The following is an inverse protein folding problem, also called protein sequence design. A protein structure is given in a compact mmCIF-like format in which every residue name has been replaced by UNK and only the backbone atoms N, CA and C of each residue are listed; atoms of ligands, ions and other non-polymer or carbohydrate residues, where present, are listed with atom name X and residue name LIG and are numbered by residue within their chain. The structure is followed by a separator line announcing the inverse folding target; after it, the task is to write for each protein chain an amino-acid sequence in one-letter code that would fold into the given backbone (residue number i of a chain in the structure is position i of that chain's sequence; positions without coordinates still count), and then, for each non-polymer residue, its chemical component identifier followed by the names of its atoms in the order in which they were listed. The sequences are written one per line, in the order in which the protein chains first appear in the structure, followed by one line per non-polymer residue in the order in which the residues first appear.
data_IF_031754384518
#
_entry.id   IF_031754384518
#
_cell.length_a   1.000
_cell.length_b   1.000
_cell.length_c   1.000
_cell.angle_alpha   90.00
_cell.angle_beta   90.00
_cell.angle_gamma   90.00
#
_symmetry.space_group_name_H-M   'P 1'
#
loop_
_entity.id
_entity.type
_entity.pdbx_description
1 polymer ?
#
# COMPACT_ATOMS: atom_id res chain seq x y z
N UNK A 1 -15.76 -0.42 10.23
CA UNK A 1 -15.06 0.81 9.96
C UNK A 1 -15.94 1.65 8.84
N UNK A 2 -15.73 2.69 9.76
CA UNK A 2 -16.81 3.97 8.99
C UNK A 2 -16.14 5.16 8.57
N UNK A 3 -14.90 4.41 7.70
CA UNK A 3 -13.99 5.30 7.09
C UNK A 3 -12.77 5.92 7.98
N UNK A 4 -11.92 6.72 7.09
CA UNK A 4 -10.82 7.00 7.72
C UNK A 4 -11.12 8.69 8.97
N UNK A 5 -11.67 9.39 8.50
CA UNK A 5 -12.46 10.47 9.10
C UNK A 5 -13.82 10.62 9.29
N UNK A 6 -14.44 11.35 10.23
CA UNK A 6 -15.87 11.48 10.83
C UNK A 6 -16.40 13.00 9.81
N UNK A 7 -16.18 12.65 8.78
CA UNK A 7 -16.80 13.49 7.82
C UNK A 7 -17.66 14.85 8.32
N UNK A 8 -17.91 15.83 8.72
CA UNK A 8 -19.30 17.01 8.27
C UNK A 8 -20.09 16.52 7.05
N UNK A 9 -21.29 16.28 7.49
CA UNK A 9 -22.51 16.83 6.33
C UNK A 9 -22.61 17.84 6.15
N UNK A 10 -22.21 18.28 4.61
CA UNK A 10 -22.78 19.32 4.41
C UNK A 10 -24.12 20.15 4.23
N UNK A 11 -24.76 20.86 4.84
CA UNK A 11 -25.97 21.21 4.76
C UNK A 11 -26.32 21.13 3.25
N UNK A 12 -27.50 20.95 2.89
CA UNK A 12 -28.08 20.77 1.68
C UNK A 12 -27.00 19.65 0.63
N UNK A 13 -26.78 18.36 1.32
CA UNK A 13 -25.99 17.36 0.99
C UNK A 13 -27.43 16.60 0.40
N UNK A 14 -27.54 16.14 -1.03
CA UNK A 14 -28.26 15.38 -1.65
C UNK A 14 -27.76 13.92 -2.18
N UNK A 15 -28.24 13.23 -2.73
CA UNK A 15 -27.41 11.84 -3.53
C UNK A 15 -27.04 12.21 -4.51
N UNK A 16 -28.04 13.06 -5.37
CA UNK A 16 -27.68 13.92 -6.83
C UNK A 16 -26.40 14.61 -6.13
N UNK A 17 -26.09 15.50 -5.75
CA UNK A 17 -24.96 16.24 -5.47
C UNK A 17 -23.55 16.27 -4.50
N UNK A 18 -24.14 15.18 -3.98
CA UNK A 18 -22.58 14.54 -2.86
C UNK A 18 -21.31 14.75 -3.59
N UNK A 19 -21.49 14.27 -5.21
CA UNK A 19 -20.39 14.13 -5.81
C UNK A 19 -19.45 15.43 -5.68
N UNK A 20 -20.35 16.47 -5.93
CA UNK A 20 -20.04 17.89 -6.49
C UNK A 20 -19.72 18.49 -4.94
N UNK A 21 -20.06 18.07 -3.78
CA UNK A 21 -19.87 18.66 -2.51
C UNK A 21 -18.47 18.19 -2.17
N UNK A 22 -17.92 16.99 -2.42
CA UNK A 22 -17.00 16.29 -1.84
C UNK A 22 -15.66 16.39 -2.78
N UNK A 23 -15.58 17.67 -3.72
CA UNK A 23 -14.78 17.57 -4.84
C UNK A 23 -13.37 18.97 -3.95
N UNK A 24 -13.89 19.79 -3.59
CA UNK A 24 -13.21 21.04 -2.76
C UNK A 24 -12.52 20.08 -1.45
N UNK A 25 -11.25 19.75 -1.84
CA UNK A 25 -10.34 18.98 -1.28
C UNK A 25 -9.64 20.54 -0.48
N UNK A 26 -8.82 20.30 0.69
CA UNK A 26 -9.18 21.11 1.63
C UNK A 26 -7.11 21.15 1.68
N UNK A 27 -6.59 22.91 1.18
CA UNK A 27 -5.91 22.64 0.80
C UNK A 27 -4.57 22.77 1.69
N UNK A 28 -4.49 22.07 3.06
CA UNK A 28 -3.94 22.00 4.19
C UNK A 28 -3.46 20.73 4.61
N UNK A 29 -2.22 20.20 5.05
CA UNK A 29 -2.33 19.13 5.88
C UNK A 29 -3.26 18.46 6.66
N UNK A 30 -3.46 17.27 6.43
CA UNK A 30 -4.78 16.95 7.48
C UNK A 30 -4.88 16.50 9.00
N UNK A 31 -3.83 17.10 9.17
CA UNK A 31 -3.84 17.02 11.16
C UNK A 31 -3.66 18.82 11.54
N UNK A 32 -4.02 19.87 10.32
CA UNK A 32 -4.12 21.62 10.68
C UNK A 32 -5.35 21.68 11.17
N UNK A 33 -5.66 22.61 12.41
CA UNK A 33 -7.18 23.27 12.55
C UNK A 33 -7.76 23.61 11.24
N UNK A 34 -7.53 24.05 10.57
CA UNK A 34 -7.85 24.33 8.92
C UNK A 34 -8.84 22.99 8.17
N UNK A 35 -7.81 21.66 8.22
CA UNK A 35 -8.02 20.67 7.70
C UNK A 35 -9.31 20.60 8.28
N UNK A 36 -9.29 20.20 9.83
CA UNK A 36 -10.13 19.52 10.65
C UNK A 36 -11.20 19.88 10.50
N UNK A 37 -11.57 21.42 11.09
CA UNK A 37 -12.58 22.40 11.21
C UNK A 37 -13.04 23.08 9.97
N UNK A 38 -12.30 23.34 9.06
CA UNK A 38 -12.86 24.16 7.65
C UNK A 38 -11.80 26.04 7.65
N UNK A 39 -12.17 26.38 6.41
CA UNK A 39 -11.68 27.43 6.41
C UNK A 39 -12.20 28.37 5.29
N UNK A 40 -11.78 29.07 5.08
CA UNK A 40 -12.51 30.63 4.51
C UNK A 40 -11.46 31.09 3.32
N UNK A 41 -11.53 30.59 2.05
CA UNK A 41 -10.61 31.37 1.04
C UNK A 41 -11.62 31.74 -0.05
N UNK A 42 -11.24 33.43 -0.26
CA UNK A 42 -12.20 34.02 -1.52
C UNK A 42 -13.38 34.33 -1.39
N UNK A 43 -14.10 34.17 0.55
CA UNK A 43 -14.89 34.45 0.84
C UNK A 43 -16.08 32.90 0.24
N UNK A 44 -15.13 31.78 -0.11
CA UNK A 44 -15.93 30.55 -0.39
C UNK A 44 -15.78 29.64 1.36
N UNK A 45 -16.45 29.37 1.95
CA UNK A 45 -16.75 28.43 3.13
C UNK A 45 -15.44 26.64 2.64
N UNK A 46 -14.71 26.56 2.61
CA UNK A 46 -14.18 25.02 2.48
C UNK A 46 -14.39 24.37 3.95
N UNK A 47 -15.15 23.19 4.02
CA UNK A 47 -15.82 22.31 4.91
C UNK A 47 -14.40 21.26 5.38
N UNK A 48 -14.22 21.36 6.67
CA UNK A 48 -13.07 20.49 7.28
C UNK A 48 -13.52 19.23 7.14
N UNK A 49 -12.76 18.34 6.92
CA UNK A 49 -12.18 17.01 6.74
C UNK A 49 -12.71 15.99 8.08
N UNK A 50 -13.28 16.70 9.09
CA UNK A 50 -13.37 15.96 10.49
C UNK A 50 -12.27 15.33 11.15
N UNK A 51 -12.21 15.06 12.39
CA UNK A 51 -10.95 14.71 12.66
C UNK A 51 -10.58 12.55 12.70
N UNK A 52 -9.56 12.59 12.53
CA UNK A 52 -9.31 11.05 12.65
C UNK A 52 -9.22 10.56 13.81
N UNK A 53 -9.31 11.16 14.77
CA UNK A 53 -9.07 11.38 16.03
C UNK A 53 -10.65 10.95 16.83
N UNK A 54 -11.57 11.07 15.76
CA UNK A 54 -13.01 11.10 16.46
C UNK A 54 -13.22 10.44 16.37
N UNK A 55 -14.37 9.54 17.48
CA UNK A 55 -14.47 8.09 18.22
C UNK A 55 -15.29 7.50 17.15
N UNK A 56 -15.78 8.21 16.02
CA UNK A 56 -16.35 7.47 14.89
C UNK A 56 -15.71 7.03 13.89
N UNK A 57 -13.97 7.68 13.61
CA UNK A 57 -13.40 7.18 12.64
C UNK A 57 -12.12 6.04 13.15
N UNK A 58 -11.59 5.64 12.03
CA UNK A 58 -10.73 4.69 13.07
C UNK A 58 -11.21 3.29 13.67
N UNK A 59 -12.63 3.09 14.00
CA UNK A 59 -12.58 2.46 14.72
C UNK A 59 -13.58 0.94 14.79
N UNK A 60 -14.41 0.19 15.86
CA UNK A 60 -14.86 -1.06 15.25
C UNK A 60 -16.10 -0.91 16.14
N UNK A 61 -17.26 -1.46 15.35
CA UNK A 61 -18.41 -1.51 15.83
C UNK A 61 -19.18 -2.81 16.61
N UNK A 62 -19.74 -2.85 17.23
CA UNK A 62 -20.29 -4.10 17.91
C UNK A 62 -21.42 -3.68 17.36
N UNK A 63 -22.53 -4.47 16.85
CA UNK A 63 -23.76 -4.16 16.12
C UNK A 63 -24.77 -5.77 17.07
N UNK A 64 -25.56 -5.03 17.86
CA UNK A 64 -26.60 -6.13 18.56
C UNK A 64 -28.07 -6.23 17.23
N UNK A 65 -27.45 -7.90 17.02
CA UNK A 65 -28.81 -8.39 15.94
C UNK A 65 -29.78 -7.97 16.12
N UNK A 66 -30.22 -8.25 17.44
CA UNK A 66 -31.85 -8.14 17.58
C UNK A 66 -32.53 -7.08 17.54
N UNK A 67 -31.52 -5.64 18.02
CA UNK A 67 -32.03 -4.58 18.22
C UNK A 67 -32.09 -3.81 16.51
N UNK A 68 -30.93 -4.33 15.71
CA UNK A 68 -30.48 -3.73 14.79
C UNK A 68 -29.49 -2.58 15.07
N UNK A 69 -29.16 -1.80 16.66
CA UNK A 69 -28.33 -0.82 17.38
C UNK A 69 -26.94 -1.08 17.16
N UNK A 70 -26.16 -0.30 17.27
CA UNK A 70 -24.87 -0.11 17.71
C UNK A 70 -24.60 -0.31 18.99
N UNK A 71 -24.35 -1.39 19.90
CA UNK A 71 -23.91 -1.68 20.97
C UNK A 71 -22.53 -1.15 21.84
N UNK A 72 -21.88 -1.09 21.12
CA UNK A 72 -20.95 -0.35 21.46
C UNK A 72 -19.97 -0.17 20.14
N UNK A 73 -18.69 0.65 20.29
CA UNK A 73 -18.17 1.58 20.08
C UNK A 73 -16.32 1.74 20.49
N UNK A 74 -15.26 0.76 19.48
CA UNK A 74 -13.99 1.49 20.09
C UNK A 74 -12.96 1.99 19.39
N UNK A 75 -12.38 2.76 19.20
CA UNK A 75 -11.58 3.04 18.80
C UNK A 75 -10.21 2.53 18.79
N UNK A 76 -9.48 1.95 17.78
CA UNK A 76 -8.63 0.78 17.34
C UNK A 76 -6.89 1.99 17.02
N UNK A 77 -6.00 1.40 17.69
CA UNK A 77 -4.94 1.86 16.93
C UNK A 77 -4.22 2.88 17.78
N UNK A 78 -2.95 3.67 17.03
CA UNK A 78 -2.70 4.97 17.82
C UNK A 78 -3.67 6.26 17.40
N UNK A 79 -3.62 7.11 18.12
CA UNK A 79 -4.18 8.42 17.64
C UNK A 79 -2.93 9.15 17.08
N UNK A 80 -3.81 10.03 16.03
CA UNK A 80 -2.93 10.92 15.12
C UNK A 80 -2.16 11.66 16.09
N UNK A 81 -1.01 12.12 15.79
CA UNK A 81 -0.05 12.83 16.81
C UNK A 81 0.17 12.49 17.88
N UNK A 82 0.01 10.92 18.27
CA UNK A 82 0.62 10.42 19.09
C UNK A 82 2.41 10.08 18.73
N UNK A 83 3.44 10.12 19.34
CA UNK A 83 4.60 9.72 19.15
C UNK A 83 4.59 8.25 19.33
N UNK A 84 4.64 7.36 18.54
CA UNK A 84 5.32 5.67 18.64
C UNK A 84 6.49 5.67 17.96
N UNK A 85 7.63 4.73 19.00
CA UNK A 85 8.96 4.63 18.46
C UNK A 85 9.89 6.05 17.65
N UNK A 86 9.55 7.67 18.08
CA UNK A 86 10.23 8.32 18.17
C UNK A 86 9.46 8.80 16.59
N UNK A 87 8.47 8.35 15.68
CA UNK A 87 7.85 9.23 15.06
C UNK A 87 6.68 9.54 15.04
N UNK A 88 6.04 10.43 14.55
CA UNK A 88 4.52 10.87 14.45
C UNK A 88 3.84 9.77 13.97
N UNK A 89 2.20 9.63 14.80
CA UNK A 89 1.50 8.94 13.76
C UNK A 89 0.50 9.62 12.86
N UNK A 90 0.50 9.24 11.56
CA UNK A 90 0.36 9.70 10.67
C UNK A 90 -1.28 9.20 9.89
N UNK A 91 -2.18 9.99 10.22
CA UNK A 91 -3.30 9.35 9.36
C UNK A 91 -4.12 8.46 10.10
N UNK A 92 -4.15 7.62 11.67
CA UNK A 92 -4.77 6.78 12.39
C UNK A 92 -4.29 5.33 11.97
N UNK A 93 -5.12 4.13 12.73
CA UNK A 93 -4.99 3.09 12.22
C UNK A 93 -5.50 1.83 11.65
N UNK A 94 -5.96 2.59 10.54
CA UNK A 94 -6.64 2.05 9.58
C UNK A 94 -7.57 0.72 9.75
N UNK A 95 -8.23 0.36 10.85
CA UNK A 95 -8.27 -1.11 10.75
C UNK A 95 -9.16 -1.65 9.68
N UNK A 96 -8.70 -2.74 9.63
CA UNK A 96 -8.92 -3.73 8.14
C UNK A 96 -10.06 -4.87 8.67
N UNK A 97 -9.08 -5.80 9.20
CA UNK A 97 -9.71 -7.14 9.70
C UNK A 97 -9.78 -7.44 10.93
N UNK A 98 -10.74 -8.50 11.43
CA UNK A 98 -11.56 -8.64 12.75
C UNK A 98 -11.35 -10.04 12.38
N UNK A 99 -10.73 -10.78 13.46
CA UNK A 99 -11.15 -12.52 14.21
C UNK A 99 -11.41 -12.76 15.48
N UNK A 100 -12.39 -13.30 15.97
CA UNK A 100 -12.79 -12.97 17.36
C UNK A 100 -12.41 -15.10 17.76
N UNK A 101 -12.03 -14.61 19.28
CA UNK A 101 -11.60 -15.79 19.65
C UNK A 101 -13.13 -16.82 21.04
N UNK A 102 -12.29 -17.06 21.88
CA UNK A 102 -13.84 -17.21 22.85
C UNK A 102 -13.96 -16.48 23.83
N UNK A 103 -12.42 -15.29 23.88
CA UNK A 103 -12.41 -14.38 24.98
C UNK A 103 -12.11 -12.95 24.36
N UNK A 104 -11.64 -13.11 23.01
CA UNK A 104 -11.24 -11.26 23.01
C UNK A 104 -11.50 -11.73 21.20
N UNK A 105 -11.54 -10.33 20.33
CA UNK A 105 -11.57 -10.19 18.98
C UNK A 105 -10.01 -9.24 19.12
N UNK A 106 -9.47 -9.85 17.69
CA UNK A 106 -8.27 -9.26 17.52
C UNK A 106 -8.28 -8.41 16.32
N UNK A 107 -8.25 -7.34 16.01
CA UNK A 107 -8.43 -6.65 15.08
C UNK A 107 -7.25 -6.00 14.47
N UNK A 108 -6.52 -6.13 13.21
CA UNK A 108 -5.69 -5.47 12.25
C UNK A 108 -5.44 -4.17 11.95
N UNK A 109 -4.73 -3.46 11.95
CA UNK A 109 -4.26 -1.59 12.12
C UNK A 109 -3.67 -1.72 11.02
N UNK A 110 -3.65 -1.32 9.88
CA UNK A 110 -2.70 -1.56 8.91
C UNK A 110 -2.04 -0.68 9.12
N UNK A 111 -2.59 0.63 9.17
CA UNK A 111 -1.27 2.17 9.11
C UNK A 111 -0.59 2.08 10.16
N UNK A 112 -0.76 1.36 11.60
CA UNK A 112 -0.09 1.15 12.55
C UNK A 112 0.83 -0.29 13.27
N UNK A 113 0.78 -1.05 11.90
CA UNK A 113 1.75 -2.22 12.01
C UNK A 113 1.55 -2.91 13.47
N UNK A 114 0.11 -3.09 14.12
CA UNK A 114 -0.13 -3.71 15.07
C UNK A 114 -1.66 -4.34 15.08
N UNK A 115 -1.95 -4.99 16.12
CA UNK A 115 -3.53 -5.75 16.35
C UNK A 115 -3.84 -5.26 17.66
N UNK A 116 -5.22 -4.45 17.60
CA UNK A 116 -5.82 -4.37 18.90
C UNK A 116 -6.65 -6.07 19.40
N UNK A 117 -6.52 -5.84 20.70
CA UNK A 117 -6.92 -6.94 21.32
C UNK A 117 -8.13 -6.68 21.99
N UNK A 118 -9.12 -6.87 21.66
CA UNK A 118 -10.41 -6.42 22.38
C UNK A 118 -10.97 -7.52 23.00
N UNK A 119 -11.25 -7.12 24.50
CA UNK A 119 -12.26 -7.56 25.37
C UNK A 119 -14.00 -7.74 25.00
N UNK A 120 -14.43 -8.39 24.19
CA UNK A 120 -15.80 -7.82 23.53
C UNK A 120 -16.88 -8.31 24.56
N UNK A 121 -16.89 -8.77 25.62
CA UNK A 121 -17.77 -9.06 26.85
C UNK A 121 -17.60 -7.54 27.89
N UNK A 122 -16.13 -6.60 27.87
CA UNK A 122 -16.37 -5.83 28.62
C UNK A 122 -16.39 -4.46 27.79
N UNK A 123 -16.20 -4.61 26.20
CA UNK A 123 -16.18 -3.54 25.01
C UNK A 123 -14.78 -2.45 25.76
N UNK A 124 -13.85 -3.15 25.67
CA UNK A 124 -12.52 -2.23 26.08
C UNK A 124 -11.74 -3.14 25.51
N UNK A 125 -10.38 -2.26 24.39
CA UNK A 125 -9.06 -2.65 24.33
C UNK A 125 -8.13 -2.93 25.66
N UNK A 126 -7.85 -4.13 25.33
CA UNK A 126 -6.99 -4.80 26.21
C UNK A 126 -5.19 -4.13 26.36
N UNK A 127 -4.67 -4.57 25.02
CA UNK A 127 -3.91 -4.17 24.33
C UNK A 127 -3.87 -4.09 23.18
N UNK A 128 -2.78 -3.49 22.57
CA UNK A 128 -1.86 -3.75 21.21
C UNK A 128 -0.65 -4.23 20.82
N UNK A 129 -0.52 -5.34 20.28
CA UNK A 129 0.17 -6.58 20.15
C UNK A 129 1.12 -5.75 18.24
N UNK A 130 2.21 -5.10 18.97
CA UNK A 130 2.91 -5.45 17.69
C UNK A 130 3.60 -5.76 16.54
N UNK A 131 3.32 -5.58 15.26
CA UNK A 131 3.65 -7.04 14.53
C UNK A 131 5.00 -6.43 13.93
N UNK A 132 6.48 -7.19 14.53
CA UNK A 132 7.57 -7.19 14.22
C UNK A 132 8.54 -8.27 13.25
N UNK A 133 8.73 -7.80 12.71
CA UNK A 133 9.48 -9.01 11.25
C UNK A 133 10.96 -8.91 10.85
N UNK A 134 11.36 -7.78 11.48
CA UNK A 134 13.28 -8.07 11.47
C UNK A 134 13.65 -6.83 12.27
N UNK A 135 14.70 -6.85 12.48
CA UNK A 135 15.58 -5.80 13.09
C UNK A 135 15.80 -4.54 12.51
N UNK A 136 16.04 -4.81 11.31
CA UNK A 136 16.47 -3.66 10.29
C UNK A 136 15.55 -2.46 10.11
N UNK A 137 14.21 -2.83 10.33
CA UNK A 137 12.88 -2.05 9.85
C UNK A 137 11.22 -1.98 11.16
N UNK A 138 12.61 -2.51 12.12
CA UNK A 138 11.93 -2.20 13.78
C UNK A 138 11.03 -1.19 13.79
N UNK A 139 11.89 0.23 13.32
CA UNK A 139 11.42 1.33 13.68
C UNK A 139 10.45 2.24 12.53
N UNK A 140 10.22 0.96 10.92
CA UNK A 140 9.75 1.98 10.27
C UNK A 140 8.35 0.76 10.30
N UNK A 141 7.42 1.56 9.50
CA UNK A 141 6.15 0.86 9.16
C UNK A 141 5.47 0.82 7.73
N UNK A 142 4.41 -0.16 7.84
CA UNK A 142 4.86 -0.16 5.96
C UNK A 142 4.23 -1.67 6.42
N UNK A 143 4.45 -2.92 6.83
CA UNK A 143 3.65 -4.34 6.83
C UNK A 143 2.62 -4.52 6.06
N UNK A 144 1.25 -2.94 6.65
CA UNK A 144 0.03 -3.11 6.43
C UNK A 144 -0.86 -4.76 6.58
N UNK A 145 -1.02 -5.12 7.75
CA UNK A 145 -1.76 -6.20 8.40
C UNK A 145 -2.96 -6.04 8.05
N UNK A 146 -3.69 -7.16 6.97
CA UNK A 146 -4.51 -6.88 6.73
C UNK A 146 -5.77 -8.10 6.88
N UNK A 147 -6.02 -9.16 6.48
CA UNK A 147 -6.33 -10.19 6.56
C UNK A 147 -5.99 -10.72 7.85
N UNK A 148 -6.85 -11.30 8.81
CA UNK A 148 -6.14 -12.50 9.79
C UNK A 148 -6.68 -13.30 10.01
N UNK A 149 -6.74 -14.60 10.63
CA UNK A 149 -7.20 -15.74 11.32
C UNK A 149 -6.58 -16.01 12.33
N UNK A 150 -7.50 -17.07 13.09
CA UNK A 150 -6.84 -17.49 14.56
C UNK A 150 -6.86 -19.03 14.25
N UNK A 151 -5.74 -19.77 14.88
CA UNK A 151 -5.83 -21.45 15.06
C UNK A 151 -6.98 -22.18 16.01
N UNK A 152 -7.06 -22.96 15.99
CA UNK A 152 -8.34 -23.67 16.14
C UNK A 152 -7.77 -23.72 17.69
N UNK A 153 -6.73 -24.02 18.36
CA UNK A 153 -6.39 -24.09 19.73
C UNK A 153 -5.83 -22.88 20.52
N UNK A 154 -6.72 -21.49 19.30
CA UNK A 154 -6.60 -20.32 20.24
C UNK A 154 -5.35 -19.68 20.15
N UNK A 155 -3.90 -20.06 20.10
CA UNK A 155 -2.70 -19.68 20.41
C UNK A 155 -1.63 -19.24 19.42
N UNK A 156 -2.22 -18.87 18.52
CA UNK A 156 -2.03 -18.14 17.28
C UNK A 156 -2.39 -17.51 16.37
N UNK A 157 -1.73 -16.27 15.90
CA UNK A 157 -2.72 -15.15 14.77
C UNK A 157 -1.98 -15.65 13.75
N UNK A 158 -2.89 -15.56 12.51
CA UNK A 158 -1.81 -15.54 10.95
C UNK A 158 -2.68 -14.12 10.53
N UNK A 159 -1.94 -13.63 10.30
CA UNK A 159 -1.72 -12.15 9.63
C UNK A 159 -1.31 -12.27 8.36
N UNK A 160 -2.44 -11.45 7.12
CA UNK A 160 -1.65 -11.51 5.99
C UNK A 160 -1.32 -9.92 6.19
N UNK A 161 0.38 -9.24 5.49
CA UNK A 161 1.28 -8.51 6.11
C UNK A 161 0.93 -8.11 3.95
N UNK A 162 0.34 -7.13 3.79
CA UNK A 162 0.12 -6.55 2.49
C UNK A 162 1.58 -6.10 1.83
N UNK A 163 2.52 -5.17 2.62
CA UNK A 163 3.46 -4.46 2.54
C UNK A 163 4.58 -5.33 2.87
N UNK A 164 4.46 -6.80 2.90
CA UNK A 164 5.57 -7.47 3.21
C UNK A 164 5.47 -8.73 2.40
N UNK A 165 4.37 -9.12 1.51
CA UNK A 165 4.03 -9.88 0.84
C UNK A 165 4.35 -11.51 1.47
N UNK A 166 4.13 -11.20 3.20
CA UNK A 166 4.12 -12.80 3.50
C UNK A 166 2.50 -12.91 4.52
N UNK A 167 2.50 -14.30 5.00
CA UNK A 167 1.58 -14.12 6.31
C UNK A 167 2.48 -14.61 7.59
N UNK A 168 2.48 -13.53 8.63
CA UNK A 168 3.37 -13.93 9.85
C UNK A 168 2.48 -14.62 10.85
N UNK A 169 2.90 -15.64 11.58
CA UNK A 169 2.85 -16.09 12.86
C UNK A 169 3.27 -15.54 13.87
N UNK A 170 1.97 -15.18 14.80
CA UNK A 170 2.12 -14.41 15.70
C UNK A 170 1.93 -15.36 17.27
N UNK A 171 2.44 -15.32 17.83
CA UNK A 171 2.03 -16.27 19.05
C UNK A 171 1.70 -15.52 20.31
N UNK A 172 0.49 -15.92 20.26
CA UNK A 172 -0.17 -15.34 21.88
C UNK A 172 0.30 -15.33 23.26
N UNK A 173 1.07 -16.21 23.52
CA UNK A 173 1.83 -16.26 25.07
C UNK A 173 2.54 -15.38 24.98
N UNK A 174 3.16 -14.40 23.96
CA UNK A 174 4.61 -13.49 23.81
C UNK A 174 3.70 -12.82 23.43
N UNK A 175 3.16 -12.20 22.65
CA UNK A 175 2.92 -11.57 21.41
C UNK A 175 3.57 -11.34 20.47
N UNK A 176 4.77 -12.32 20.08
CA UNK A 176 5.79 -11.96 19.28
C UNK A 176 5.41 -12.78 17.86
N UNK A 177 6.36 -12.30 17.11
CA UNK A 177 6.22 -12.92 15.48
C UNK A 177 6.83 -14.27 15.21
N UNK A 178 6.71 -15.38 15.30
CA UNK A 178 7.57 -16.83 15.39
C UNK A 178 7.63 -17.18 14.26
N UNK A 179 7.29 -16.37 12.58
CA UNK A 179 7.87 -17.03 11.54
C UNK A 179 6.91 -16.09 10.72
N UNK A 180 7.42 -16.22 9.30
CA UNK A 180 6.89 -16.00 8.12
C UNK A 180 6.78 -16.65 7.22
N UNK A 181 5.51 -16.75 6.57
CA UNK A 181 5.18 -17.76 5.14
C UNK A 181 5.04 -16.62 3.54
N UNK A 182 5.96 -17.01 2.74
CA UNK A 182 5.93 -16.54 1.43
C UNK A 182 4.68 -16.56 1.09
N UNK A 183 4.41 -15.18 0.02
CA UNK A 183 2.78 -15.51 -0.24
C UNK A 183 3.21 -14.80 -1.87
N UNK A 184 2.12 -14.91 -2.37
CA UNK A 184 2.13 -13.64 -4.00
C UNK A 184 2.13 -12.22 -3.40
N UNK A 185 2.64 -11.22 -4.41
CA UNK A 185 2.32 -9.86 -4.00
C UNK A 185 1.35 -9.05 -3.41
N UNK A 186 1.40 -8.47 -2.42
CA UNK A 186 0.19 -7.65 -1.75
C UNK A 186 -0.83 -8.68 -1.23
N UNK A 187 -0.36 -9.42 -0.23
CA UNK A 187 -0.80 -10.35 0.40
C UNK A 187 -2.33 -9.44 1.09
N UNK A 188 -3.36 -10.50 0.85
CA UNK A 188 -4.71 -9.67 1.32
C UNK A 188 -5.18 -10.06 2.29
N UNK A 189 -5.60 -11.54 2.31
CA UNK A 189 -6.32 -12.40 3.18
C UNK A 189 -5.54 -13.40 3.61
N UNK A 190 -5.87 -14.02 5.04
CA UNK A 190 -5.36 -15.36 5.24
C UNK A 190 -6.63 -16.03 6.08
N UNK A 191 -6.81 -17.56 5.80
CA UNK A 191 -7.63 -18.36 6.57
C UNK A 191 -7.38 -19.92 6.37
N UNK A 192 -7.59 -20.17 7.89
CA UNK A 192 -6.77 -21.68 8.30
C UNK A 192 -8.15 -22.34 7.92
N UNK A 193 -7.72 -23.65 7.66
CA UNK A 193 -8.82 -25.32 7.49
C UNK A 193 -9.72 -25.13 8.69
N UNK A 194 -10.24 -25.74 8.88
CA UNK A 194 -10.82 -25.72 9.88
C UNK A 194 -10.15 -27.19 11.24
N UNK A 195 -9.15 -27.75 10.77
CA UNK A 195 -8.32 -28.81 11.33
C UNK A 195 -6.56 -27.98 11.50
N UNK A 196 -6.55 -26.73 11.12
CA UNK A 196 -5.15 -25.92 11.21
C UNK A 196 -4.18 -26.63 10.43
N UNK A 197 -4.18 -27.85 9.53
CA UNK A 197 -3.43 -27.79 8.20
C UNK A 197 -2.91 -27.24 6.97
N UNK A 198 -4.01 -26.43 6.69
CA UNK A 198 -4.28 -25.61 5.53
C UNK A 198 -3.91 -24.07 5.59
N UNK A 199 -3.44 -23.69 5.10
CA UNK A 199 -3.44 -22.15 5.19
C UNK A 199 -3.98 -21.84 3.72
N UNK A 200 -4.94 -21.22 3.26
CA UNK A 200 -5.72 -20.64 2.45
C UNK A 200 -5.06 -18.79 2.23
N UNK A 201 -4.64 -18.48 0.93
CA UNK A 201 -3.99 -17.20 0.93
C UNK A 201 -4.47 -16.27 -0.25
N UNK A 202 -4.77 -15.46 -0.54
CA UNK A 202 -4.85 -14.37 -1.39
C UNK A 202 -4.08 -13.43 -1.42
N UNK A 203 -3.77 -13.13 -2.72
CA UNK A 203 -2.69 -11.76 -2.86
C UNK A 203 -3.21 -11.03 -3.77
N UNK A 204 -3.25 -9.45 -4.05
CA UNK A 204 -3.69 -8.85 -4.85
C UNK A 204 -3.07 -8.38 -6.32
N UNK A 205 -1.49 -8.28 -5.92
CA UNK A 205 -0.48 -8.47 -6.88
C UNK A 205 -0.37 -9.56 -7.75
N UNK A 206 -0.63 -10.94 -6.92
CA UNK A 206 -0.33 -12.21 -7.93
C UNK A 206 1.11 -12.31 -7.43
N UNK A 207 1.82 -12.61 -8.40
CA UNK A 207 3.46 -12.93 -8.67
C UNK A 207 3.72 -11.32 -9.28
N UNK A 208 3.59 -10.52 -9.25
CA UNK A 208 4.10 -9.03 -9.24
C UNK A 208 3.55 -8.24 -10.25
N UNK A 209 3.15 -7.15 -10.29
CA UNK A 209 2.94 -6.36 -11.86
C UNK A 209 3.29 -6.94 -12.97
N UNK A 210 2.83 -7.69 -13.84
CA UNK A 210 3.30 -7.95 -15.15
C UNK A 210 2.69 -6.99 -15.99
N UNK A 211 3.00 -6.82 -16.85
CA UNK A 211 2.73 -6.05 -18.37
C UNK A 211 1.22 -6.35 -18.85
N UNK A 212 0.42 -5.51 -18.87
CA UNK A 212 -0.96 -5.80 -18.75
C UNK A 212 -2.25 -7.22 -18.50
N UNK A 213 -1.68 -7.66 -17.79
CA UNK A 213 -2.20 -8.92 -17.24
C UNK A 213 -1.53 -10.13 -18.60
N UNK A 214 -0.70 -10.08 -18.59
CA UNK A 214 -0.21 -11.35 -19.01
C UNK A 214 -0.19 -11.48 -20.52
N UNK A 215 0.68 -12.80 -21.01
CA UNK A 215 0.76 -12.74 -22.41
C UNK A 215 -1.08 -12.89 -23.62
N UNK A 216 -1.37 -13.73 -22.68
CA UNK A 216 -3.07 -13.88 -23.28
C UNK A 216 -3.95 -13.00 -22.92
N UNK A 217 -3.62 -12.10 -22.41
CA UNK A 217 -4.58 -10.75 -21.97
C UNK A 217 -4.89 -10.00 -22.87
N UNK A 218 -6.59 -9.62 -23.02
CA UNK A 218 -7.42 -8.90 -24.28
C UNK A 218 -7.89 -8.28 -23.03
N UNK A 219 -7.38 -7.05 -24.17
CA UNK A 219 -7.82 -5.47 -23.37
C UNK A 219 -9.62 -5.30 -23.57
N UNK A 220 -10.40 -4.78 -22.34
CA UNK A 220 -11.67 -5.29 -21.97
C UNK A 220 -12.08 -3.88 -22.95
N UNK A 221 -13.61 -4.75 -23.09
CA UNK A 221 -14.33 -3.23 -24.08
C UNK A 221 -13.98 -2.34 -23.22
N UNK A 222 -14.16 -2.07 -21.99
CA UNK A 222 -14.21 -1.02 -21.11
C UNK A 222 -12.77 -0.34 -20.97
N UNK A 223 -11.99 -0.28 -21.78
CA UNK A 223 -10.69 -0.21 -21.37
C UNK A 223 -9.44 -1.42 -20.39
N UNK A 224 -8.35 -0.78 -20.18
CA UNK A 224 -7.63 -1.43 -19.30
C UNK A 224 -7.03 -0.01 -17.97
N UNK A 225 -7.61 0.04 -17.05
CA UNK A 225 -6.94 0.44 -15.76
C UNK A 225 -6.61 -0.54 -15.48
N UNK A 226 -4.88 -0.08 -14.25
CA UNK A 226 -4.15 -0.79 -13.67
C UNK A 226 -5.00 -1.60 -12.91
N UNK A 227 -5.96 -1.75 -12.23
CA UNK A 227 -6.73 -1.91 -11.11
C UNK A 227 -7.71 -3.04 -11.76
N UNK A 228 -7.92 -2.91 -12.78
CA UNK A 228 -8.87 -3.83 -13.59
C UNK A 228 -8.46 -5.20 -14.21
N UNK A 229 -6.97 -4.70 -14.40
CA UNK A 229 -6.00 -5.70 -15.29
C UNK A 229 -5.22 -6.77 -14.26
N UNK A 230 -5.02 -6.51 -13.08
CA UNK A 230 -4.40 -6.77 -12.03
C UNK A 230 -4.35 -8.18 -11.41
N UNK A 231 -3.77 -9.04 -12.23
CA UNK A 231 -4.42 -10.73 -11.70
C UNK A 231 -3.46 -11.00 -10.15
N UNK A 232 -4.75 -10.84 -9.24
CA UNK A 232 -4.38 -11.58 -7.86
C UNK A 232 -4.21 -13.20 -8.08
N UNK A 233 -3.35 -13.93 -6.98
CA UNK A 233 -3.19 -15.20 -6.55
C UNK A 233 -4.27 -15.80 -5.40
N UNK A 234 -4.56 -16.89 -5.57
CA UNK A 234 -4.84 -18.00 -4.52
C UNK A 234 -3.51 -19.12 -4.10
N UNK A 235 -3.22 -18.89 -3.18
CA UNK A 235 -2.34 -20.04 -2.53
C UNK A 235 -2.82 -20.69 -1.59
N UNK A 236 -2.57 -22.07 -1.85
CA UNK A 236 -3.29 -23.20 -0.72
C UNK A 236 -1.87 -23.68 -0.09
N UNK A 237 -1.41 -23.61 1.44
CA UNK A 237 -0.15 -24.11 2.32
C UNK A 237 -0.32 -24.74 3.14
N UNK A 238 0.27 -26.25 3.01
CA UNK A 238 0.25 -26.76 4.19
C UNK A 238 0.80 -25.92 5.27
N UNK A 239 0.29 -26.32 6.53
CA UNK A 239 0.76 -25.09 7.48
C UNK A 239 1.75 -25.84 8.01
N UNK A 240 3.10 -25.05 8.22
CA UNK A 240 4.72 -25.57 8.58
C UNK A 240 4.93 -25.65 9.88
N UNK A 241 5.60 -26.92 9.74
CA UNK A 241 6.21 -26.95 11.13
C UNK A 241 7.17 -25.87 11.51
N UNK A 242 7.79 -26.04 12.85
CA UNK A 242 8.67 -25.66 13.13
C UNK A 242 10.13 -25.37 12.03
N UNK A 243 10.56 -25.98 11.60
CA UNK A 243 11.65 -26.33 11.00
C UNK A 243 11.24 -25.44 9.29
N UNK A 244 10.13 -26.44 8.54
CA UNK A 244 9.88 -25.12 7.63
C UNK A 244 9.85 -23.95 7.66
N UNK A 245 8.83 -23.69 8.61
CA UNK A 245 8.43 -21.93 9.12
C UNK A 245 9.94 -21.37 9.42
N UNK A 246 10.77 -21.51 9.82
CA UNK A 246 12.39 -21.13 9.46
C UNK A 246 12.78 -21.07 8.26
N UNK A 247 12.39 -22.40 7.79
CA UNK A 247 13.28 -21.81 6.43
C UNK A 247 12.59 -21.03 5.24
N UNK A 248 10.65 -20.80 5.65
CA UNK A 248 9.94 -20.15 5.19
C UNK A 248 10.19 -18.58 5.05
N UNK A 249 10.64 -18.33 6.66
CA UNK A 249 11.08 -17.10 7.44
C UNK A 249 12.06 -16.43 6.56
N UNK A 250 13.70 -17.58 6.63
CA UNK A 250 14.47 -17.13 5.78
C UNK A 250 14.41 -16.78 4.82
N UNK A 251 13.07 -17.24 3.69
CA UNK A 251 12.83 -17.07 2.32
C UNK A 251 12.75 -15.70 2.39
N UNK A 252 11.59 -15.25 2.54
CA UNK A 252 11.07 -13.77 2.84
C UNK A 252 11.98 -12.97 3.15
N UNK A 253 12.95 -13.01 4.34
CA UNK A 253 13.42 -12.00 4.85
C UNK A 253 14.29 -11.81 3.34
N UNK A 254 15.19 -12.92 2.65
CA UNK A 254 16.12 -13.12 1.47
C UNK A 254 15.24 -12.55 0.26
N UNK A 255 14.21 -12.85 0.19
CA UNK A 255 13.77 -11.70 -1.20
C UNK A 255 13.21 -10.40 -0.92
N UNK A 256 13.13 -9.97 0.27
CA UNK A 256 12.87 -8.27 0.93
C UNK A 256 13.99 -7.61 1.19
N UNK A 257 15.72 -8.42 1.37
CA UNK A 257 16.21 -7.75 1.78
C UNK A 257 17.35 -7.53 0.97
N UNK A 258 17.92 -6.65 0.35
CA UNK A 258 19.78 -6.83 -0.84
C UNK A 258 20.23 -6.73 0.55
N UNK A 259 21.17 -8.16 0.39
CA UNK A 259 22.54 -8.57 1.50
C UNK A 259 23.47 -8.29 1.06
N UNK A 260 23.50 -7.90 -0.80
CA UNK A 260 25.18 -8.01 -1.58
C UNK A 260 25.86 -6.78 -0.50
N UNK A 261 27.03 -6.98 -0.33
CA UNK A 261 28.25 -6.03 0.09
C UNK A 261 28.30 -5.18 -0.91
N UNK A 262 27.77 -3.95 -1.07
CA UNK A 262 28.32 -3.17 -2.24
C UNK A 262 29.53 -2.86 -1.96
N UNK A 263 30.28 -2.30 -3.12
CA UNK A 263 31.86 -1.77 -2.76
C UNK A 263 31.80 -0.18 -3.24
N UNK A 264 32.80 0.66 -2.30
CA UNK A 264 32.57 1.93 -2.63
C UNK A 264 33.74 1.92 -3.91
N UNK A 265 33.21 1.61 -5.29
CA UNK A 265 34.60 1.65 -5.83
C UNK A 265 34.10 2.33 -7.44
N UNK A 266 32.80 2.63 -7.19
CA UNK A 266 32.11 4.06 -8.05
C UNK A 266 32.41 5.20 -7.81
N UNK A 267 32.56 6.00 -8.94
CA UNK A 267 32.48 7.34 -9.03
C UNK A 267 31.30 8.07 -8.23
N UNK A 268 30.09 7.61 -8.27
CA UNK A 268 29.19 7.79 -7.34
C UNK A 268 29.46 7.29 -6.15
N UNK A 269 29.79 7.72 -4.79
CA UNK A 269 29.51 6.95 -3.42
C UNK A 269 27.95 6.08 -3.58
N UNK A 270 28.39 4.71 -3.02
CA UNK A 270 26.74 3.70 -3.06
C UNK A 270 27.15 3.91 -1.52
N UNK A 271 27.68 3.88 -0.48
CA UNK A 271 27.37 4.36 1.14
C UNK A 271 26.91 5.25 1.44
N UNK A 272 25.96 5.40 2.85
CA UNK A 272 25.88 6.36 3.26
C UNK A 272 26.85 6.84 4.19
N UNK A 273 27.32 7.91 4.43
CA UNK A 273 28.69 8.56 4.85
C UNK A 273 29.91 8.28 4.11
N UNK A 274 29.49 7.95 3.24
CA UNK A 274 30.21 8.56 2.02
C UNK A 274 31.39 9.67 1.86
N UNK A 275 32.88 10.41 2.06
CA UNK A 275 32.71 11.51 1.85
C UNK A 275 33.00 12.38 0.73
N UNK A 276 33.24 12.12 -0.74
CA UNK A 276 33.14 12.91 -1.57
C UNK A 276 32.56 12.40 -2.91
N UNK A 277 31.02 13.08 -3.27
CA UNK A 277 30.84 12.84 -4.36
C UNK A 277 31.03 14.20 -5.77
N UNK A 278 31.94 13.90 -6.87
CA UNK A 278 32.20 14.66 -7.65
C UNK A 278 30.88 15.61 -8.44
N UNK A 279 30.04 14.91 -7.69
CA UNK A 279 28.86 15.49 -8.44
C UNK A 279 28.34 16.34 -6.64
N UNK A 280 27.64 17.93 -7.08
CA UNK A 280 27.30 18.97 -6.58
C UNK A 280 25.97 19.40 -6.98
N UNK A 281 25.06 19.12 -8.23
CA UNK A 281 24.06 19.72 -8.21
C UNK A 281 23.44 18.30 -8.90
N UNK A 282 22.41 17.76 -8.56
CA UNK A 282 21.02 16.76 -9.24
C UNK A 282 20.21 17.88 -9.65
N UNK A 283 19.81 17.49 -10.80
CA UNK A 283 18.30 17.88 -11.18
C UNK A 283 17.60 16.72 -11.92
N UNK A 284 16.58 16.74 -11.28
CA UNK A 284 15.47 15.41 -10.97
C UNK A 284 14.53 16.13 -12.06
N UNK A 285 14.05 15.28 -13.21
CA UNK A 285 12.80 15.64 -13.67
C UNK A 285 11.84 14.56 -14.04
N UNK A 286 10.54 14.51 -13.19
CA UNK A 286 9.98 13.34 -13.67
C UNK A 286 8.77 13.36 -14.64
N UNK A 287 9.16 13.27 -15.90
CA UNK A 287 8.04 13.42 -17.05
C UNK A 287 6.89 12.21 -17.29
N UNK A 288 6.21 12.30 -17.10
CA UNK A 288 4.57 11.41 -17.29
C UNK A 288 3.59 12.00 -18.10
N UNK A 289 2.92 11.29 -18.43
CA UNK A 289 2.54 9.55 -17.95
C UNK A 289 2.15 8.82 -19.10
N UNK A 290 3.43 8.02 -19.26
CA UNK A 290 3.68 7.27 -20.57
C UNK A 290 4.55 6.26 -19.91
N UNK A 291 4.14 4.96 -20.58
CA UNK A 291 5.11 3.28 -20.13
C UNK A 291 6.37 3.80 -21.16
N UNK A 292 7.06 2.55 -20.90
CA UNK A 292 8.42 3.13 -21.45
C UNK A 292 8.73 2.53 -22.47
N UNK A 293 7.44 1.47 -22.76
CA UNK A 293 7.77 0.90 -24.16
C UNK A 293 6.85 2.18 -25.52
N UNK A 294 5.63 2.71 -25.18
CA UNK A 294 4.96 3.92 -25.81
C UNK A 294 6.10 4.73 -26.18
N UNK A 295 7.34 5.11 -25.30
CA UNK A 295 8.39 6.26 -26.08
C UNK A 295 9.66 5.44 -26.25
N UNK A 296 10.03 3.76 -26.18
CA UNK A 296 10.96 3.95 -26.15
C UNK A 296 10.76 2.16 -26.89
N UNK A 297 10.09 1.95 -27.29
CA UNK A 297 9.81 0.08 -27.64
C UNK A 297 10.43 0.61 -29.02
N UNK A 298 11.11 1.45 -29.99
CA UNK A 298 11.26 0.98 -30.84
C UNK A 298 12.72 1.42 -30.62
N UNK A 299 13.72 1.19 -29.70
CA UNK A 299 14.82 1.21 -29.67
C UNK A 299 15.73 -0.61 -29.32
N UNK A 300 16.22 -0.88 -30.86
CA UNK A 300 16.76 -2.67 -31.08
C UNK A 300 17.53 -2.67 -29.80
N UNK A 301 18.15 -1.65 -28.88
CA UNK A 301 19.22 -1.13 -28.02
C UNK A 301 19.00 -2.06 -26.59
N UNK A 302 17.31 -2.09 -26.58
CA UNK A 302 16.67 -2.22 -25.41
C UNK A 302 15.65 -3.85 -25.51
N UNK A 303 15.30 -3.92 -24.35
CA UNK A 303 14.08 -4.77 -24.06
C UNK A 303 12.38 -4.35 -24.07
N UNK A 304 12.41 -3.27 -25.13
CA UNK A 304 11.09 -2.65 -25.64
C UNK A 304 10.54 -4.20 -26.37
N UNK A 305 9.07 -2.94 -26.71
CA UNK A 305 8.11 -4.01 -27.50
C UNK A 305 7.42 -2.45 -28.84
N UNK A 306 8.02 -3.29 -29.64
CA UNK A 306 8.13 -2.03 -31.11
C UNK A 306 6.27 -1.71 -30.90
N UNK A 307 5.48 -2.87 -30.65
CA UNK A 307 4.17 -2.39 -31.15
C UNK A 307 3.36 -1.45 -30.23
N UNK A 308 4.00 -1.06 -28.97
CA UNK A 308 3.33 -0.17 -28.38
C UNK A 308 3.96 0.80 -28.35
N UNK A 309 4.71 1.59 -29.57
CA UNK A 309 5.55 2.74 -29.62
C UNK A 309 4.54 3.88 -29.78
N UNK A 310 4.08 4.17 -29.58
CA UNK A 310 2.95 5.07 -29.88
C UNK A 310 3.23 7.10 -29.87
N UNK A 311 4.57 7.29 -29.00
CA UNK A 311 5.10 8.42 -28.73
C UNK A 311 6.43 8.84 -29.19
N UNK A 312 6.83 7.47 -30.01
CA UNK A 312 8.20 7.41 -30.47
C UNK A 312 8.60 8.14 -31.37
N UNK A 313 9.11 7.53 -32.49
CA UNK A 313 9.66 8.04 -34.20
C UNK A 313 8.56 7.80 -35.01
N UNK A 314 8.77 8.22 -36.05
CA UNK A 314 8.01 7.41 -37.29
C UNK A 314 6.64 7.04 -37.17
N UNK A 315 5.32 7.34 -36.12
CA UNK A 315 4.55 6.67 -35.61
C UNK A 315 2.88 7.75 -35.88
N UNK A 316 2.60 6.94 -36.08
CA UNK A 316 1.02 7.47 -36.95
C UNK A 316 0.08 7.99 -35.23
N UNK A 317 -0.22 8.99 -35.45
CA UNK A 317 -0.87 9.40 -34.03
C UNK A 317 -2.14 9.81 -34.65
N UNK A 318 -3.34 9.18 -33.70
CA UNK A 318 -4.76 9.71 -33.55
C UNK A 318 -5.27 10.36 -33.22
N UNK A 319 -5.36 11.40 -33.34
CA UNK A 319 -6.69 12.23 -32.65
C UNK A 319 -7.93 12.55 -32.33
N UNK A 320 -8.54 12.74 -31.93
CA UNK A 320 -10.49 12.62 -32.00
C UNK A 320 -11.08 12.87 -33.20
N UNK A 321 -10.70 13.83 -33.92
CA UNK A 321 -11.09 14.34 -35.23
C UNK A 321 -9.78 14.12 -36.51
N UNK A 322 -8.14 13.82 -36.25
CA UNK A 322 -7.11 14.03 -36.72
C UNK A 322 -6.35 12.91 -37.11
N UNK A 323 -5.99 12.57 -38.08
CA UNK A 323 -4.91 11.12 -37.88
C UNK A 323 -3.55 12.27 -38.88
N UNK A 324 -2.75 11.82 -38.14
CA UNK A 324 -1.53 12.55 -38.52
C UNK A 324 -0.33 11.11 -38.82
N UNK A 325 0.60 10.60 -39.88
CA UNK A 325 1.30 9.54 -39.85
C UNK A 325 2.73 10.50 -40.29
N UNK A 326 3.51 9.30 -39.65
CA UNK A 326 5.34 9.41 -39.71
C UNK A 326 5.81 10.64 -38.79
N UNK A 327 5.46 10.87 -37.74
CA UNK A 327 5.50 12.00 -36.96
C UNK A 327 6.69 10.95 -35.80
N UNK A 328 7.48 12.21 -35.52
CA UNK A 328 8.58 12.40 -34.51
C UNK A 328 7.87 12.90 -33.45
N UNK A 329 7.40 12.17 -32.46
CA UNK A 329 6.73 12.81 -31.28
C UNK A 329 7.93 13.13 -29.85
N UNK A 330 8.97 11.53 -29.78
CA UNK A 330 9.61 11.86 -28.78
C UNK A 330 11.23 12.00 -29.26
N UNK A 331 11.31 13.22 -30.54
CA UNK A 331 13.23 12.56 -31.03
C UNK A 331 14.22 12.69 -30.03
N UNK A 332 13.84 14.19 -29.03
CA UNK A 332 14.57 14.51 -27.84
C UNK A 332 15.14 13.12 -27.04
N UNK A 333 14.01 12.97 -26.57
CA UNK A 333 14.02 11.74 -25.37
C UNK A 333 14.86 10.50 -26.23
N UNK A 334 14.48 9.84 -27.61
CA UNK A 334 15.38 8.78 -27.70
C UNK A 334 16.60 9.25 -28.20
N UNK A 335 16.94 10.67 -28.40
CA UNK A 335 18.51 11.37 -28.80
C UNK A 335 19.23 10.63 -27.25
N UNK A 336 18.67 11.47 -26.43
CA UNK A 336 19.16 11.36 -24.67
C UNK A 336 19.31 9.78 -24.32
N UNK A 337 18.42 9.16 -24.49
CA UNK A 337 18.39 7.26 -24.35
C UNK A 337 19.35 6.82 -25.14
N UNK A 338 19.69 7.18 -26.25
CA UNK A 338 20.90 6.59 -27.41
C UNK A 338 22.22 7.18 -26.89
N UNK A 339 22.48 8.30 -26.14
CA UNK A 339 23.88 9.07 -25.76
C UNK A 339 24.36 9.12 -24.11
N UNK A 340 22.96 8.39 -23.60
CA UNK A 340 23.47 8.35 -22.25
C UNK A 340 22.94 7.28 -21.22
N UNK A 341 22.99 7.17 -20.16
CA UNK A 341 22.48 5.69 -19.62
C UNK A 341 21.11 5.31 -19.49
N UNK A 342 20.27 4.70 -20.24
CA UNK A 342 18.72 4.17 -19.60
C UNK A 342 18.62 2.97 -18.86
N UNK A 343 17.50 2.92 -18.33
CA UNK A 343 17.38 1.36 -17.63
C UNK A 343 15.81 1.00 -18.24
N UNK A 344 16.08 0.24 -19.16
CA UNK A 344 14.89 -0.68 -19.40
C UNK A 344 13.64 -1.56 -18.67
N UNK A 345 14.37 -1.92 -17.55
CA UNK A 345 13.77 -2.43 -16.33
C UNK A 345 13.70 -2.01 -15.37
N UNK A 346 12.98 -0.67 -15.17
CA UNK A 346 12.66 0.38 -13.91
C UNK A 346 11.18 0.03 -13.88
N UNK A 347 10.77 -0.14 -12.78
CA UNK A 347 9.57 -0.57 -11.84
C UNK A 347 8.94 0.58 -11.11
N UNK A 348 7.51 1.02 -11.10
CA UNK A 348 6.86 2.12 -10.08
C UNK A 348 6.89 1.12 -8.61
N UNK A 349 7.36 1.92 -7.85
CA UNK A 349 6.96 1.19 -6.58
C UNK A 349 5.28 1.28 -6.32
N UNK A 350 4.67 1.65 -6.71
CA UNK A 350 2.89 1.98 -6.74
C UNK A 350 2.10 1.86 -7.72
N UNK A 351 0.80 1.63 -8.08
CA UNK A 351 -0.13 1.06 -8.92
C UNK A 351 -0.75 2.51 -9.19
N UNK A 352 -1.16 3.41 -8.43
CA UNK A 352 -1.35 4.78 -8.82
C UNK A 352 -0.78 5.77 -8.60
N UNK A 353 -0.78 6.97 -9.53
CA UNK A 353 0.47 8.15 -9.34
C UNK A 353 0.51 8.80 -8.20
N UNK A 354 -0.30 8.89 -7.48
CA UNK A 354 -0.01 9.54 -5.79
C UNK A 354 0.76 8.66 -5.22
N UNK A 355 0.68 7.41 -5.08
CA UNK A 355 2.15 6.86 -4.46
C UNK A 355 2.79 7.02 -4.85
N UNK A 356 3.18 6.79 -6.07
CA UNK A 356 4.50 6.89 -7.37
C UNK A 356 5.23 8.65 -7.01
N UNK A 357 4.33 9.72 -6.76
CA UNK A 357 4.81 10.98 -6.58
C UNK A 357 5.33 10.85 -5.04
N UNK A 358 4.63 10.19 -4.28
CA UNK A 358 5.18 10.21 -2.96
C UNK A 358 6.38 9.47 -2.52
N UNK A 359 6.91 8.58 -3.64
CA UNK A 359 7.89 7.91 -3.35
C UNK A 359 9.05 8.70 -3.60
N UNK A 360 8.88 9.12 -5.28
CA UNK A 360 9.86 10.16 -5.70
C UNK A 360 10.05 11.82 -4.97
N UNK A 361 9.04 11.92 -4.49
CA UNK A 361 9.12 13.14 -3.47
C UNK A 361 10.17 13.12 -2.04
N UNK A 362 9.35 11.86 -1.29
CA UNK A 362 9.74 11.91 -0.26
C UNK A 362 10.47 10.61 0.41
N UNK A 363 10.82 10.02 -1.07
CA UNK A 363 11.83 8.70 -0.51
C UNK A 363 11.08 7.59 -0.20
N UNK A 364 10.23 7.70 0.94
CA UNK A 364 9.28 6.47 1.31
C UNK A 364 8.27 7.53 1.07
N UNK A 365 6.85 7.17 0.63
CA UNK A 365 5.43 7.32 1.42
C UNK A 365 5.08 6.96 2.74
N UNK A 366 4.45 7.40 3.20
CA UNK A 366 3.95 7.19 4.89
C UNK A 366 2.99 5.82 4.78
N UNK A 367 2.45 5.15 5.54
CA UNK A 367 1.79 4.02 5.91
C UNK A 367 0.31 4.60 5.91
N UNK A 368 0.34 6.02 5.77
CA UNK A 368 -1.17 6.01 5.83
C UNK A 368 -1.67 6.30 4.29
N UNK A 369 -0.61 7.20 3.17
CA UNK A 369 -1.05 6.94 2.11
C UNK A 369 -0.82 5.50 1.24
N UNK A 370 0.32 4.47 1.59
CA UNK A 370 -0.20 2.88 0.88
C UNK A 370 -1.21 1.98 1.63
N UNK A 371 -2.34 2.74 2.66
CA UNK A 371 -3.52 2.03 3.23
C UNK A 371 -4.15 2.24 2.68
N UNK A 372 -4.55 3.95 2.02
CA UNK A 372 -5.80 4.53 2.27
C UNK A 372 -5.61 5.37 0.76
N UNK A 373 -4.94 5.02 -0.17
CA UNK A 373 -5.22 5.38 -1.68
C UNK A 373 -5.60 4.07 -2.73
#
# INVERSE_FOLDING_TARGET
NVGMYAYPIVEGTTKENIKTQYINWHPYGNNTKESIEGTEIDGKKIPGLGSPNAPEAMSVYCMDLTTNKVAARLKTGMLLGELVEDAEVIGGASPNSIVVSSKYAYVTNATNDNIAVIDYKKGRIVKHIPIKVDQRIDKLRGLLPFGIDISKDEKHLYVALLGFNAVAKIELATDKTVGLIPTGWGTTRVKLSSNDSTIFVTSCRGLGAGPNGGKDFKIPVQGSYIGDIQLGTFQKISNPNTQKLQAYTKQVIENTFITKTQTDSLPLPVLPGSKTSPIKHIVFITKENRTFDEIFGQMNTVRGDNSLARFGLDVNVYGQKDFVKNVNVSPNHIKIAKQFSLSDNFYCDSDASIHGHHWMMGVIPNEWVEANS
#
